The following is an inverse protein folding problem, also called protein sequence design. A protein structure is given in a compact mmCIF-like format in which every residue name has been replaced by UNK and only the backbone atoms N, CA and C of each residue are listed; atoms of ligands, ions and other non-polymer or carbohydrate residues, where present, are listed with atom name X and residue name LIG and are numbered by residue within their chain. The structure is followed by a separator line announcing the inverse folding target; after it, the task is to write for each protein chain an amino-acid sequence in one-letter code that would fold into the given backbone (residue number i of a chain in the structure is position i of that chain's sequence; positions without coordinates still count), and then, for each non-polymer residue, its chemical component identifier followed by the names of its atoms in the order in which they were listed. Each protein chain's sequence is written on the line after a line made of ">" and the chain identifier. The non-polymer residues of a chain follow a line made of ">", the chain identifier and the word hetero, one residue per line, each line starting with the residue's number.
data_IF_912520796700
#
_entry.id   IF_912520796700
#
_cell.length_a   1.000
_cell.length_b   1.000
_cell.length_c   1.000
_cell.angle_alpha   90.00
_cell.angle_beta   90.00
_cell.angle_gamma   90.00
#
_symmetry.space_group_name_H-M   'P 1'
#
loop_
_entity.id
_entity.type
_entity.pdbx_description
1 polymer ?
#
# COMPACT_ATOMS: atom_id res chain seq x y z
N UNK A 1 -22.01 -12.88 54.60
CA UNK A 1 -20.67 -11.95 54.67
C UNK A 1 -19.74 -12.48 53.66
N UNK A 2 -19.21 -11.96 52.66
CA UNK A 2 -19.22 -10.98 51.95
C UNK A 2 -18.12 -11.11 50.49
N UNK A 3 -18.91 -11.41 49.53
CA UNK A 3 -18.48 -11.04 48.20
C UNK A 3 -17.69 -9.86 47.92
N UNK A 4 -16.05 -10.10 47.63
CA UNK A 4 -15.59 -8.54 47.12
C UNK A 4 -14.16 -8.80 47.24
N UNK A 5 -13.46 -9.06 45.86
CA UNK A 5 -12.03 -8.93 45.42
C UNK A 5 -12.02 -9.27 43.98
N UNK A 6 -12.97 -9.01 43.66
CA UNK A 6 -12.68 -8.68 41.55
C UNK A 6 -11.60 -7.70 42.16
N UNK A 7 -10.52 -8.14 41.60
CA UNK A 7 -8.92 -7.33 41.33
C UNK A 7 -10.00 -6.27 40.14
N UNK A 8 -9.14 -4.72 40.80
CA UNK A 8 -9.92 -3.78 40.26
C UNK A 8 -8.83 -3.56 39.14
N UNK A 9 -9.16 -3.24 37.32
CA UNK A 9 -8.70 -3.45 36.32
C UNK A 9 -7.22 -1.88 36.93
N UNK A 10 -6.28 -1.95 36.67
CA UNK A 10 -4.88 -1.19 36.70
C UNK A 10 -5.62 0.08 36.06
N UNK A 11 -5.42 1.45 37.15
CA UNK A 11 -6.15 2.58 36.34
C UNK A 11 -4.99 2.51 34.88
N UNK A 12 -5.88 3.62 33.91
CA UNK A 12 -5.09 3.62 32.58
C UNK A 12 -3.99 4.42 32.96
N UNK A 13 -2.94 3.48 32.68
CA UNK A 13 -1.70 4.40 31.92
C UNK A 13 -1.95 5.85 31.66
N UNK A 14 -1.61 6.81 32.28
CA UNK A 14 -1.26 8.22 32.19
C UNK A 14 -0.07 8.04 30.97
N UNK A 15 -0.54 8.09 29.79
CA UNK A 15 -0.03 8.57 28.37
C UNK A 15 1.28 9.31 28.80
N UNK A 16 2.71 8.49 28.53
CA UNK A 16 4.14 9.40 29.04
C UNK A 16 4.25 10.18 27.64
N UNK A 17 3.99 11.47 27.82
CA UNK A 17 4.33 12.53 26.97
C UNK A 17 5.41 12.47 25.95
N UNK A 18 6.86 11.59 26.54
CA UNK A 18 7.75 11.19 25.71
C UNK A 18 7.22 9.85 25.09
N UNK A 19 6.55 9.11 24.94
CA UNK A 19 5.75 7.55 23.83
C UNK A 19 6.00 8.36 22.56
N UNK A 20 6.63 7.82 21.53
CA UNK A 20 6.76 8.39 20.36
C UNK A 20 4.61 7.73 20.28
N UNK A 21 4.26 8.82 19.44
CA UNK A 21 3.06 8.55 18.62
C UNK A 21 3.39 8.21 17.17
N UNK A 22 2.34 7.03 16.99
CA UNK A 22 2.45 5.96 16.12
C UNK A 22 1.17 7.10 15.05
N UNK A 23 2.38 7.63 13.94
CA UNK A 23 1.17 8.23 12.83
C UNK A 23 0.10 7.25 12.21
N UNK A 24 -0.97 8.79 12.36
CA UNK A 24 -2.18 8.06 11.63
C UNK A 24 -2.39 7.63 9.95
N UNK A 25 -1.60 7.93 8.96
CA UNK A 25 -1.48 7.78 8.27
C UNK A 25 -0.71 5.94 7.70
N UNK A 26 0.10 5.46 9.12
CA UNK A 26 0.78 4.46 9.17
C UNK A 26 -0.02 3.27 9.63
N UNK A 27 -1.15 3.66 10.87
CA UNK A 27 -2.13 2.74 11.43
C UNK A 27 -3.21 2.47 10.07
N UNK A 28 -3.49 3.86 9.10
CA UNK A 28 -4.48 3.12 7.84
C UNK A 28 -4.07 2.47 7.01
N UNK A 29 -2.52 2.82 6.69
CA UNK A 29 -2.22 1.39 5.77
C UNK A 29 -2.23 0.20 6.41
N UNK A 30 -1.87 0.00 7.48
CA UNK A 30 -2.04 -1.38 8.43
C UNK A 30 -2.95 -2.41 8.07
N UNK A 31 -4.22 -1.07 8.44
CA UNK A 31 -5.58 -1.68 8.21
C UNK A 31 -6.34 -1.72 7.11
N UNK A 32 -5.60 -1.52 5.84
CA UNK A 32 -5.57 -1.42 4.89
C UNK A 32 -5.13 -2.53 4.29
N UNK A 33 -4.02 -2.67 4.51
CA UNK A 33 -3.19 -4.07 4.18
C UNK A 33 -3.80 -5.36 4.29
N UNK A 34 -4.53 -5.28 6.01
CA UNK A 34 -5.07 -6.47 6.68
C UNK A 34 -7.01 -6.54 5.72
N UNK A 35 -7.47 -5.60 5.64
CA UNK A 35 -8.28 -5.63 4.86
C UNK A 35 -8.19 -6.55 3.35
N UNK A 36 -7.34 -5.94 2.55
CA UNK A 36 -6.45 -6.75 1.07
C UNK A 36 -6.53 -8.33 1.70
N UNK A 37 -5.65 -8.35 3.02
CA UNK A 37 -5.10 -9.90 2.99
C UNK A 37 -6.73 -10.52 3.39
N UNK A 38 -7.51 -10.07 3.99
CA UNK A 38 -8.78 -10.89 4.44
C UNK A 38 -9.64 -11.36 3.33
N UNK A 39 -9.45 -10.12 2.24
CA UNK A 39 -10.53 -10.74 0.94
C UNK A 39 -9.60 -10.98 -0.16
N UNK A 40 -8.78 -11.32 0.26
CA UNK A 40 -7.57 -12.20 -0.65
C UNK A 40 -7.69 -13.63 -0.41
N UNK A 41 -7.93 -13.78 1.47
CA UNK A 41 -8.18 -15.16 1.56
C UNK A 41 -9.51 -15.82 1.39
N UNK A 42 -10.32 -14.85 1.14
CA UNK A 42 -11.31 -15.34 0.92
C UNK A 42 -11.92 -15.74 -0.82
N UNK A 43 -10.88 -15.86 -1.74
CA UNK A 43 -11.11 -15.82 -3.03
C UNK A 43 -11.16 -17.07 -2.86
N UNK A 44 -12.06 -17.80 -4.41
CA UNK A 44 -12.35 -19.12 -4.28
C UNK A 44 -11.65 -19.61 -5.11
N UNK A 45 -11.38 -21.37 -5.21
CA UNK A 45 -10.92 -21.90 -6.35
C UNK A 45 -11.85 -22.50 -7.68
N UNK A 46 -11.23 -22.31 -8.36
CA UNK A 46 -12.52 -22.87 -9.48
C UNK A 46 -13.30 -24.48 -9.22
N UNK A 47 -14.52 -24.45 -9.52
CA UNK A 47 -14.85 -25.96 -9.45
C UNK A 47 -14.07 -26.97 -10.27
N UNK A 48 -13.44 -26.58 -11.71
CA UNK A 48 -12.77 -27.43 -12.41
C UNK A 48 -11.89 -27.33 -12.35
N UNK A 49 -11.04 -28.19 -12.29
CA UNK A 49 -9.89 -28.66 -12.45
C UNK A 49 -8.78 -28.33 -13.65
N UNK A 50 -7.73 -26.98 -14.06
CA UNK A 50 -7.23 -26.48 -15.21
C UNK A 50 -6.26 -27.79 -15.32
N UNK A 51 -6.06 -27.98 -17.12
CA UNK A 51 -4.85 -28.74 -17.41
C UNK A 51 -3.91 -28.01 -16.71
N UNK A 52 -3.80 -27.23 -16.57
CA UNK A 52 -2.20 -26.60 -16.57
C UNK A 52 -1.83 -26.44 -15.09
N UNK A 53 -0.93 -26.73 -14.27
CA UNK A 53 -0.47 -27.18 -13.15
C UNK A 53 0.07 -25.07 -12.81
N UNK A 54 -0.43 -25.17 -11.70
CA UNK A 54 0.49 -23.61 -10.72
C UNK A 54 2.07 -23.89 -10.69
N UNK A 55 3.01 -23.04 -10.96
CA UNK A 55 4.06 -23.24 -9.76
C UNK A 55 4.44 -24.12 -9.20
N UNK A 56 5.41 -24.88 -8.72
CA UNK A 56 5.81 -25.61 -8.16
C UNK A 56 5.88 -25.33 -6.93
N UNK A 57 7.05 -23.93 -6.83
CA UNK A 57 7.55 -23.02 -5.79
C UNK A 57 7.20 -21.99 -6.25
N UNK A 58 7.24 -20.56 -5.04
CA UNK A 58 7.41 -19.36 -5.13
C UNK A 58 9.05 -18.94 -5.62
N UNK A 59 10.18 -19.94 -5.92
CA UNK A 59 10.68 -19.91 -5.99
C UNK A 59 11.45 -20.09 -7.60
N UNK A 60 10.36 -20.55 -7.87
CA UNK A 60 10.21 -20.85 -9.54
C UNK A 60 10.87 -19.85 -10.06
N UNK A 61 11.65 -19.86 -11.57
CA UNK A 61 12.16 -18.60 -12.07
C UNK A 61 11.63 -17.54 -12.58
N UNK A 62 10.15 -18.27 -13.38
CA UNK A 62 9.26 -17.34 -13.22
C UNK A 62 8.79 -15.98 -12.19
N UNK A 63 8.27 -17.24 -11.09
CA UNK A 63 7.87 -16.13 -9.98
C UNK A 63 9.04 -15.08 -9.29
N UNK A 64 10.41 -15.63 -9.19
CA UNK A 64 11.17 -14.79 -8.99
C UNK A 64 11.76 -13.54 -9.71
N UNK A 65 11.42 -13.82 -11.17
CA UNK A 65 12.04 -12.94 -11.72
C UNK A 65 10.92 -11.90 -11.94
N UNK A 66 9.53 -12.02 -11.91
CA UNK A 66 8.19 -11.25 -11.59
C UNK A 66 8.78 -10.46 -10.48
N UNK A 67 8.51 -10.38 -9.67
CA UNK A 67 8.99 -10.04 -8.05
C UNK A 67 10.49 -9.15 -8.22
N UNK A 68 11.62 -9.56 -9.33
CA UNK A 68 12.28 -8.86 -8.87
C UNK A 68 12.23 -7.65 -9.88
N UNK A 69 11.54 -8.09 -11.14
CA UNK A 69 11.25 -7.07 -11.86
C UNK A 69 10.78 -5.77 -11.18
N UNK A 70 9.77 -6.13 -10.38
CA UNK A 70 8.49 -5.37 -9.64
C UNK A 70 9.18 -4.36 -8.71
N UNK A 71 10.33 -5.08 -7.85
CA UNK A 71 10.60 -4.17 -6.80
C UNK A 71 11.73 -3.53 -7.47
N UNK A 72 12.04 -3.72 -8.59
CA UNK A 72 12.92 -2.94 -9.19
C UNK A 72 12.41 -1.39 -9.77
N UNK A 73 11.16 -1.52 -10.50
CA UNK A 73 10.12 -0.60 -10.33
C UNK A 73 10.08 0.18 -9.43
N UNK A 74 9.31 -0.33 -8.26
CA UNK A 74 8.95 0.39 -7.16
C UNK A 74 10.33 0.92 -6.45
N UNK A 75 11.37 0.22 -6.56
CA UNK A 75 12.40 1.23 -5.67
C UNK A 75 13.09 2.30 -6.62
N UNK A 76 12.80 1.96 -7.79
CA UNK A 76 12.96 3.12 -8.65
C UNK A 76 11.90 4.96 -8.55
N UNK A 77 11.10 3.85 -8.71
CA UNK A 77 9.58 5.00 -8.12
C UNK A 77 9.73 5.65 -6.94
N UNK A 78 9.89 5.03 -5.81
CA UNK A 78 10.24 5.17 -4.46
C UNK A 78 11.75 6.43 -4.11
N UNK A 79 12.42 6.50 -5.05
CA UNK A 79 13.70 7.13 -5.22
C UNK A 79 13.36 8.24 -5.60
N UNK A 80 12.52 8.41 -6.66
CA UNK A 80 12.51 9.65 -7.17
C UNK A 80 11.33 10.31 -6.07
N UNK A 81 10.13 9.60 -5.59
CA UNK A 81 9.48 10.25 -4.90
C UNK A 81 10.44 10.75 -3.68
N UNK A 82 11.27 9.77 -2.81
CA UNK A 82 12.09 10.27 -2.10
C UNK A 82 13.01 11.57 -2.16
N UNK A 83 13.30 11.74 -3.51
CA UNK A 83 13.87 13.13 -4.26
C UNK A 83 13.55 14.26 -4.36
N UNK A 84 11.73 13.83 -4.28
CA UNK A 84 10.80 14.81 -5.02
C UNK A 84 10.78 15.59 -3.31
N UNK A 85 10.40 14.93 -2.17
CA UNK A 85 10.51 15.17 -0.69
C UNK A 85 11.77 16.17 -0.44
N UNK A 86 12.58 15.72 -0.85
CA UNK A 86 14.02 16.57 -0.48
C UNK A 86 14.24 17.75 -1.10
N UNK A 87 13.70 17.96 -2.36
CA UNK A 87 13.34 19.30 -3.23
C UNK A 87 12.56 20.04 -2.77
N UNK A 88 11.78 19.13 -2.17
CA UNK A 88 10.23 20.54 -2.24
C UNK A 88 9.98 20.46 -0.18
N UNK A 89 10.69 19.78 0.28
CA UNK A 89 10.50 19.63 1.98
C UNK A 89 11.53 20.88 2.77
N UNK A 90 11.40 20.40 3.82
CA UNK A 90 12.21 21.25 5.16
C UNK A 90 13.63 21.30 4.85
N UNK A 91 14.26 22.47 4.65
CA UNK A 91 16.14 22.67 4.23
C UNK A 91 16.59 21.85 5.58
N UNK A 92 15.92 21.28 6.62
CA UNK A 92 16.45 20.90 8.02
C UNK A 92 15.83 19.82 8.05
N UNK A 93 16.77 18.47 8.21
CA UNK A 93 16.51 17.08 7.94
C UNK A 93 15.51 16.98 9.40
N UNK A 94 14.42 15.94 9.52
CA UNK A 94 14.02 15.85 11.30
C UNK A 94 14.92 14.97 12.16
N UNK A 95 14.98 15.55 13.43
CA UNK A 95 15.19 14.67 14.36
C UNK A 95 15.14 13.16 14.29
N UNK A 96 16.49 12.05 14.30
CA UNK A 96 16.07 10.86 13.96
C UNK A 96 15.69 10.50 14.82
N UNK A 97 15.01 10.35 15.91
CA UNK A 97 14.70 10.00 17.31
C UNK A 97 13.35 11.13 17.83
N UNK A 98 13.44 12.08 16.81
CA UNK A 98 12.16 13.01 17.46
C UNK A 98 10.89 13.05 17.85
N UNK A 99 10.26 13.48 18.41
CA UNK A 99 8.52 13.27 17.62
C UNK A 99 8.33 13.26 16.09
N UNK A 100 7.27 12.60 16.18
CA UNK A 100 6.73 12.23 14.71
C UNK A 100 6.03 14.15 14.17
N UNK A 101 6.39 14.79 13.40
CA UNK A 101 5.82 15.91 12.94
C UNK A 101 5.72 15.76 11.52
N UNK A 102 4.21 15.87 11.19
CA UNK A 102 4.01 16.21 10.10
C UNK A 102 4.69 16.53 8.28
N UNK A 103 5.20 16.19 7.52
CA UNK A 103 6.29 16.84 6.56
C UNK A 103 5.73 16.24 5.23
N UNK A 104 6.24 17.47 4.33
CA UNK A 104 5.76 16.53 2.67
C UNK A 104 6.47 15.84 2.32
N UNK A 105 7.95 15.32 2.84
CA UNK A 105 8.29 14.26 2.64
C UNK A 105 7.38 12.83 2.96
N UNK A 106 6.89 12.94 4.34
CA UNK A 106 6.55 11.79 4.77
C UNK A 106 5.18 11.27 4.07
N UNK A 107 4.23 12.57 3.61
CA UNK A 107 2.84 12.19 3.09
C UNK A 107 3.34 12.07 1.59
N UNK A 108 4.15 12.19 0.98
CA UNK A 108 4.18 12.02 -0.28
C UNK A 108 5.28 10.39 -0.42
N UNK A 109 5.86 9.96 0.08
CA UNK A 109 6.53 8.61 0.31
C UNK A 109 5.01 7.94 0.57
N UNK A 110 4.74 8.23 1.61
CA UNK A 110 2.91 7.42 2.52
C UNK A 110 2.15 7.76 1.16
N UNK A 111 1.68 8.03 0.28
CA UNK A 111 0.98 8.50 -0.45
C UNK A 111 1.29 7.26 -1.46
N UNK A 112 2.76 7.70 -2.33
CA UNK A 112 3.31 6.46 -3.40
C UNK A 112 3.58 5.16 -3.13
N UNK A 113 3.49 4.84 -1.15
CA UNK A 113 3.99 3.43 -1.37
C UNK A 113 2.96 3.09 -0.99
N UNK A 114 1.96 3.46 -0.78
CA UNK A 114 0.10 2.86 -0.17
C UNK A 114 -0.30 2.58 -1.71
N UNK A 115 0.14 3.21 -2.59
CA UNK A 115 -0.05 3.45 -4.53
C UNK A 115 0.53 1.57 -4.48
N UNK A 116 1.27 1.90 -4.46
CA UNK A 116 2.53 0.60 -4.58
C UNK A 116 2.17 -0.77 -4.14
N UNK A 117 1.30 -0.61 -2.57
CA UNK A 117 0.61 -1.59 -2.01
C UNK A 117 -0.57 -2.20 -3.05
N UNK A 118 -1.21 -1.62 -3.26
CA UNK A 118 -2.46 -1.79 -3.96
C UNK A 118 -2.12 -2.22 -5.55
N UNK A 119 -0.86 -1.64 -6.34
CA UNK A 119 -0.51 -2.14 -7.32
C UNK A 119 0.24 -3.76 -7.18
N UNK A 120 0.93 -4.46 -5.96
CA UNK A 120 1.59 -5.28 -5.46
C UNK A 120 -0.06 -6.19 -5.70
N UNK A 121 -1.16 -6.13 -4.53
CA UNK A 121 -2.35 -6.69 -4.55
C UNK A 121 -2.52 -6.98 -5.69
N UNK A 122 -3.05 -5.77 -6.93
CA UNK A 122 -3.47 -6.05 -8.36
C UNK A 122 -2.80 -6.80 -9.46
N UNK A 123 -1.09 -6.62 -9.54
CA UNK A 123 -0.44 -7.20 -10.34
C UNK A 123 -0.22 -9.00 -9.93
N UNK A 124 -0.13 -9.49 -8.81
CA UNK A 124 0.31 -10.37 -8.24
C UNK A 124 -1.28 -11.33 -8.03
N UNK A 125 -2.00 -10.47 -8.11
CA UNK A 125 -3.46 -11.60 -8.31
C UNK A 125 -3.43 -12.22 -9.26
N UNK A 126 -2.97 -13.92 -8.48
CA UNK A 126 -3.36 -14.70 -9.60
C UNK A 126 -4.93 -15.44 -9.74
N UNK A 127 -5.62 -14.65 -10.93
CA UNK A 127 -6.75 -15.37 -11.59
C UNK A 127 -6.82 -16.83 -12.13
N UNK A 128 -7.52 -17.00 -12.85
CA UNK A 128 -7.92 -18.00 -13.80
C UNK A 128 -6.44 -18.35 -14.45
N UNK A 129 -6.30 -19.75 -14.60
CA UNK A 129 -7.01 -20.65 -14.56
C UNK A 129 -7.14 -21.40 -13.24
N UNK A 130 -6.60 -20.54 -11.90
CA UNK A 130 -6.76 -21.28 -10.57
C UNK A 130 -7.43 -21.16 -9.86
N UNK A 131 -7.74 -19.96 -10.10
CA UNK A 131 -8.56 -19.33 -9.27
C UNK A 131 -9.84 -17.88 -9.85
N UNK A 132 -10.88 -17.67 -9.18
CA UNK A 132 -12.12 -16.61 -9.60
C UNK A 132 -10.76 -15.65 -10.01
N UNK A 133 -11.53 -15.17 -11.51
CA UNK A 133 -11.15 -13.65 -11.85
C UNK A 133 -11.00 -12.61 -10.65
N UNK A 134 -10.36 -11.42 -10.81
CA UNK A 134 -10.25 -10.63 -9.70
C UNK A 134 -11.63 -9.53 -9.68
N UNK A 135 -12.39 -9.75 -10.91
CA UNK A 135 -13.76 -8.98 -11.26
C UNK A 135 -14.85 -9.83 -10.78
N UNK A 136 -14.35 -11.31 -10.59
CA UNK A 136 -15.33 -12.15 -9.62
C UNK A 136 -15.94 -12.25 -8.17
N UNK A 137 -14.64 -11.63 -7.72
CA UNK A 137 -14.26 -11.50 -6.26
C UNK A 137 -14.66 -9.81 -6.14
N UNK A 138 -15.97 -10.18 -5.85
CA UNK A 138 -16.48 -8.48 -5.83
C UNK A 138 -15.94 -7.67 -4.58
N UNK A 139 -15.80 -8.43 -3.75
CA UNK A 139 -14.95 -7.99 -2.11
C UNK A 139 -13.82 -6.84 -2.27
N UNK A 140 -13.05 -8.06 -3.13
CA UNK A 140 -11.56 -7.96 -3.33
C UNK A 140 -11.47 -6.52 -4.34
N UNK A 141 -12.11 -6.64 -5.35
CA UNK A 141 -11.94 -5.97 -6.71
C UNK A 141 -12.63 -4.16 -6.47
N UNK A 142 -13.78 -4.18 -5.46
CA UNK A 142 -14.20 -3.26 -4.97
C UNK A 142 -12.98 -2.61 -3.84
N UNK A 143 -12.63 -3.19 -2.89
CA UNK A 143 -11.62 -2.89 -1.72
C UNK A 143 -10.66 -1.86 -2.76
N UNK A 144 -10.14 -2.94 -3.62
CA UNK A 144 -9.07 -2.32 -4.05
C UNK A 144 -9.20 -1.41 -5.29
N UNK A 145 -10.18 -1.01 -5.75
CA UNK A 145 -10.38 0.20 -6.34
C UNK A 145 -11.09 1.53 -5.82
N UNK A 146 -12.16 0.99 -4.59
CA UNK A 146 -12.39 2.10 -3.74
C UNK A 146 -10.72 2.66 -3.25
N UNK A 147 -10.14 1.70 -2.83
CA UNK A 147 -8.29 2.37 -2.11
C UNK A 147 -7.99 3.40 -3.72
N UNK A 148 -7.75 2.46 -4.51
CA UNK A 148 -7.34 3.48 -5.66
C UNK A 148 -7.94 4.75 -6.48
N UNK A 149 -8.71 4.84 -6.08
CA UNK A 149 -9.57 5.58 -6.16
C UNK A 149 -9.29 6.90 -5.00
N UNK A 150 -9.39 6.37 -3.44
CA UNK A 150 -9.16 7.30 -2.53
C UNK A 150 -7.74 8.00 -3.13
N UNK A 151 -6.02 7.38 -2.95
CA UNK A 151 -5.17 7.67 -3.57
C UNK A 151 -5.01 8.38 -4.03
N UNK A 152 -5.64 8.15 -5.37
CA UNK A 152 -5.69 9.29 -6.78
C UNK A 152 -6.25 10.41 -6.14
N UNK A 153 -7.23 10.60 -5.56
CA UNK A 153 -8.02 12.17 -4.92
C UNK A 153 -7.55 12.32 -4.24
N UNK A 154 -6.78 11.70 -3.68
CA UNK A 154 -5.72 12.29 -1.62
C UNK A 154 -4.57 13.02 -3.04
N UNK A 155 -3.87 12.29 -3.90
CA UNK A 155 -2.77 12.77 -4.47
C UNK A 155 -2.80 14.18 -5.80
N UNK A 156 -4.70 14.29 -5.91
CA UNK A 156 -4.55 15.09 -6.57
C UNK A 156 -4.96 16.25 -5.55
N UNK A 157 -5.26 15.94 -4.57
CA UNK A 157 -5.27 17.19 -3.14
C UNK A 157 -6.55 17.92 -3.08
N UNK A 158 -7.60 16.54 -3.55
CA UNK A 158 -9.29 17.17 -3.68
C UNK A 158 -9.93 16.43 -2.52
N UNK A 159 -9.03 16.17 -1.46
CA UNK A 159 -10.18 15.49 -0.29
C UNK A 159 -9.44 15.95 1.05
N UNK A 160 -8.84 17.69 1.25
CA UNK A 160 -8.79 17.80 2.43
C UNK A 160 -9.29 17.53 3.91
N UNK A 161 -10.14 17.52 4.73
CA UNK A 161 -10.34 17.44 5.25
C UNK A 161 -9.98 15.84 5.45
N UNK A 162 -10.29 14.79 4.81
CA UNK A 162 -9.37 13.33 5.03
C UNK A 162 -7.58 13.71 5.18
N UNK A 163 -7.30 14.19 4.29
CA UNK A 163 -5.48 14.25 4.44
C UNK A 163 -5.55 15.30 5.76
N UNK A 164 -6.45 16.13 6.46
CA UNK A 164 -6.05 16.76 7.65
C UNK A 164 -6.11 15.29 8.99
N UNK A 165 -6.91 14.78 8.64
CA UNK A 165 -7.40 13.74 9.62
C UNK A 165 -6.27 12.47 9.59
N UNK A 166 -5.01 12.40 8.40
CA UNK A 166 -4.32 11.28 8.08
C UNK A 166 -3.30 12.65 8.58
N UNK A 167 -2.82 13.58 8.73
CA UNK A 167 -1.60 14.48 9.30
C UNK A 167 -1.09 14.23 8.11
N UNK A 168 -1.65 14.05 6.65
CA UNK A 168 -0.60 14.82 5.37
C UNK A 168 -1.00 16.34 4.74
N UNK A 169 0.72 16.40 4.58
CA UNK A 169 0.61 18.14 4.84
C UNK A 169 0.39 18.30 3.06
N UNK A 170 -0.72 19.45 2.74
CA UNK A 170 -0.83 19.76 2.31
C UNK A 170 -0.05 19.82 0.64
N UNK A 171 -0.41 19.40 -0.41
CA UNK A 171 0.54 19.19 -1.71
C UNK A 171 0.55 20.71 -2.38
N UNK A 172 1.20 22.04 -2.38
CA UNK A 172 0.80 23.23 -2.65
C UNK A 172 0.97 23.36 -4.32
N UNK A 173 1.57 22.96 -5.10
CA UNK A 173 2.18 22.75 -6.31
C UNK A 173 1.18 21.90 -7.07
N UNK A 174 0.99 22.23 -7.73
CA UNK A 174 -0.04 21.31 -9.04
C UNK A 174 0.74 20.71 -9.82
N UNK A 175 2.11 20.64 -10.03
CA UNK A 175 3.24 20.13 -10.97
C UNK A 175 3.54 18.83 -10.08
N UNK A 176 4.05 19.32 -8.72
CA UNK A 176 4.15 18.14 -7.58
C UNK A 176 3.33 16.95 -7.58
N UNK A 177 1.68 17.82 -7.44
CA UNK A 177 0.76 16.81 -8.26
C UNK A 177 0.43 15.84 -9.04
N UNK A 178 0.68 16.60 -9.99
CA UNK A 178 0.85 15.77 -11.33
C UNK A 178 2.17 14.91 -11.78
N UNK A 179 3.14 15.07 -11.07
CA UNK A 179 4.46 14.16 -11.03
C UNK A 179 4.07 12.86 -9.96
N UNK A 180 3.62 13.25 -9.16
CA UNK A 180 3.12 12.36 -8.25
C UNK A 180 1.71 10.72 -8.80
N UNK A 181 0.70 11.84 -9.49
CA UNK A 181 0.02 11.08 -9.92
C UNK A 181 0.73 10.03 -11.40
N UNK A 182 1.60 10.51 -11.92
CA UNK A 182 2.15 10.30 -12.89
C UNK A 182 2.92 9.17 -12.42
N UNK A 183 3.90 9.03 -11.05
CA UNK A 183 4.49 8.16 -10.91
C UNK A 183 3.91 7.08 -10.33
N UNK A 184 2.84 7.37 -9.66
CA UNK A 184 1.22 6.01 -9.13
C UNK A 184 1.22 5.01 -10.84
N UNK A 185 0.87 6.06 -11.92
CA UNK A 185 0.66 5.64 -12.87
C UNK A 185 1.98 4.75 -13.69
N UNK A 186 2.84 5.33 -13.92
CA UNK A 186 4.55 4.38 -14.44
C UNK A 186 4.38 3.14 -13.47
N UNK A 187 4.13 3.26 -12.13
CA UNK A 187 4.75 1.89 -11.20
C UNK A 187 3.68 1.15 -11.61
N UNK A 188 1.92 1.40 -11.46
CA UNK A 188 1.04 0.44 -11.60
C UNK A 188 1.54 -0.40 -13.38
N UNK A 189 1.63 0.36 -14.59
CA UNK A 189 1.24 0.43 -15.84
C UNK A 189 2.83 -0.60 -15.70
N UNK A 190 4.12 -0.02 -15.12
CA UNK A 190 5.20 -0.70 -15.87
C UNK A 190 5.36 -2.11 -14.81
N UNK A 191 4.82 -1.96 -13.83
CA UNK A 191 4.72 -3.62 -12.81
C UNK A 191 3.65 -4.45 -13.94
N UNK A 192 2.38 -3.83 -14.03
CA UNK A 192 1.66 -5.09 -15.13
C UNK A 192 1.99 -4.75 -16.26
N UNK A 193 2.81 -4.30 -17.14
CA UNK A 193 3.61 -4.56 -18.51
C UNK A 193 4.53 -5.88 -17.90
N UNK A 194 5.72 -5.61 -17.59
CA UNK A 194 6.78 -6.48 -16.72
C UNK A 194 5.81 -7.80 -16.72
N UNK A 195 5.34 -8.05 -15.51
CA UNK A 195 4.95 -9.12 -15.37
C UNK A 195 3.72 -9.52 -16.39
N UNK A 196 3.46 -9.35 -17.38
CA UNK A 196 2.69 -9.68 -18.37
C UNK A 196 3.84 -10.27 -19.73
N UNK A 197 4.60 -9.59 -19.69
CA UNK A 197 5.81 -10.04 -20.41
C UNK A 197 6.80 -11.38 -19.92
N UNK A 198 7.01 -11.45 -18.82
CA UNK A 198 7.87 -12.55 -17.76
C UNK A 198 6.60 -13.64 -18.36
N UNK A 199 5.57 -13.30 -17.73
CA UNK A 199 4.48 -14.73 -18.01
C UNK A 199 4.26 -14.95 -18.90
N UNK A 200 4.11 -14.31 -20.85
CA UNK A 200 4.43 -14.65 -21.60
C UNK A 200 5.36 -15.69 -21.61
N UNK A 201 6.35 -15.16 -21.37
CA UNK A 201 7.97 -15.18 -21.91
C UNK A 201 8.51 -17.14 -21.26
N UNK A 202 7.74 -17.74 -19.97
CA UNK A 202 7.54 -18.70 -19.46
C UNK A 202 6.07 -19.00 -19.53
N UNK A 203 5.56 -19.04 -20.66
CA UNK A 203 4.03 -19.51 -20.94
C UNK A 203 2.78 -19.30 -19.88
N UNK A 204 3.48 -18.54 -18.91
CA UNK A 204 2.36 -18.35 -17.70
C UNK A 204 0.97 -17.43 -17.86
#
# INVERSE_FOLDING_TARGET
>A
ATCSALGAAPPPRALDPREPRCPPELASLSAGTALFFLFLSSSRPLSRLSKRRPPASVLSPYVFCSILAQVAVHLLVLLRTSALGEEHGPSEPPEPDGEFEPSLPNSIVWLVSTGMLITTFVVNYKGRPYMESLASNRGLAGTLAASALLILTLAAGALPDLAAYLELVPIESEALRGELQALLAIDFGACWLLERAISRLWSY
#
